data_IF_444820323338
#
_entry.id   IF_444820323338
#
_cell.length_a   1.000
_cell.length_b   1.000
_cell.length_c   1.000
_cell.angle_alpha   90.00
_cell.angle_beta   90.00
_cell.angle_gamma   90.00
#
_symmetry.space_group_name_H-M   'P 1'
#
loop_
_entity.id
_entity.type
_entity.pdbx_description
1 polymer ?
#
# COMPACT_ATOMS: atom_id res chain seq x y z
N UNK A 1 15.96 5.14 -0.92
CA UNK A 1 15.43 3.93 -0.46
C UNK A 1 16.15 2.81 -0.58
N UNK A 2 16.99 1.96 0.42
CA UNK A 2 17.77 0.58 0.22
C UNK A 2 17.27 -0.59 0.49
N UNK A 3 17.60 -1.71 -0.20
CA UNK A 3 16.24 -3.13 0.22
C UNK A 3 18.04 -4.76 -0.36
N UNK A 4 17.25 -5.26 0.32
CA UNK A 4 17.86 -6.36 0.24
C UNK A 4 17.04 -7.75 0.80
N UNK A 5 16.98 -9.08 -0.64
CA UNK A 5 16.19 -9.92 -0.35
C UNK A 5 16.92 -11.32 -0.60
N UNK A 6 16.54 -12.21 -0.27
CA UNK A 6 17.08 -13.63 -0.08
C UNK A 6 15.71 -14.57 -0.31
N UNK A 7 15.30 -15.37 -1.08
CA UNK A 7 14.65 -16.40 -1.73
C UNK A 7 14.61 -17.68 -2.09
N UNK A 8 14.31 -18.48 -2.17
CA UNK A 8 14.45 -20.01 -2.40
C UNK A 8 13.31 -20.41 -3.26
N UNK A 9 13.69 -21.32 -4.61
CA UNK A 9 12.26 -22.22 -5.06
C UNK A 9 12.82 -23.70 -4.97
N UNK A 10 11.98 -24.47 -4.05
CA UNK A 10 11.90 -25.56 -3.95
C UNK A 10 10.71 -26.52 -4.75
N UNK A 11 11.59 -27.59 -5.41
CA UNK A 11 10.77 -28.51 -5.88
C UNK A 11 10.56 -29.63 -5.23
N UNK A 12 9.27 -30.06 -4.57
CA UNK A 12 9.00 -30.54 -3.37
C UNK A 12 9.12 -31.73 -4.13
N UNK A 13 7.75 -32.00 -5.14
CA UNK A 13 8.08 -33.36 -5.87
C UNK A 13 7.50 -32.87 -7.29
N UNK A 14 7.19 -33.89 -8.35
CA UNK A 14 6.82 -33.74 -9.68
C UNK A 14 5.81 -32.60 -9.90
N UNK A 15 4.51 -32.39 -9.20
CA UNK A 15 3.54 -31.69 -8.65
C UNK A 15 3.66 -30.36 -7.94
N UNK A 16 4.44 -30.35 -7.24
CA UNK A 16 4.69 -29.72 -6.37
C UNK A 16 5.78 -28.84 -6.19
N UNK A 17 5.82 -27.39 -6.14
CA UNK A 17 6.85 -26.53 -5.92
C UNK A 17 6.15 -25.56 -4.75
N UNK A 18 7.32 -24.99 -4.26
CA UNK A 18 7.14 -24.06 -3.48
C UNK A 18 8.49 -22.76 -3.12
N UNK A 19 7.67 -21.51 -3.41
CA UNK A 19 8.72 -20.38 -3.70
C UNK A 19 8.64 -19.36 -2.13
N UNK A 20 9.61 -19.15 -1.75
CA UNK A 20 9.93 -18.38 -0.78
C UNK A 20 10.76 -17.04 -0.92
N UNK A 21 9.89 -16.04 -0.46
CA UNK A 21 11.09 -15.09 -0.53
C UNK A 21 10.84 -14.06 0.83
N UNK A 22 11.96 -13.44 1.49
CA UNK A 22 11.70 -12.44 2.91
C UNK A 22 12.43 -11.39 2.06
N UNK A 23 12.08 -10.49 2.22
CA UNK A 23 12.88 -8.83 1.70
C UNK A 23 12.70 -8.07 3.09
N UNK A 24 13.82 -7.11 3.32
CA UNK A 24 13.96 -5.98 4.05
C UNK A 24 13.98 -4.65 2.62
N UNK A 25 13.24 -3.59 3.56
CA UNK A 25 13.51 -2.17 2.84
C UNK A 25 13.17 -1.07 3.60
N UNK A 26 14.06 -0.45 3.77
CA UNK A 26 14.74 0.97 4.33
C UNK A 26 14.90 1.85 3.26
N UNK A 27 13.65 3.11 3.72
CA UNK A 27 13.33 4.04 3.25
C UNK A 27 14.01 5.58 4.58
N UNK A 28 14.58 5.68 3.80
CA UNK A 28 15.59 6.66 4.43
C UNK A 28 14.47 8.14 3.98
N UNK A 29 14.75 8.89 4.71
CA UNK A 29 14.21 10.20 4.83
C UNK A 29 13.02 10.84 4.49
N UNK A 30 11.75 9.96 4.70
CA UNK A 30 10.45 9.51 4.03
C UNK A 30 9.34 10.75 5.02
N UNK A 31 9.97 10.55 5.95
CA UNK A 31 8.84 10.92 6.66
C UNK A 31 8.96 12.93 7.16
N UNK A 32 8.24 13.29 7.42
CA UNK A 32 7.30 14.90 7.63
C UNK A 32 8.60 14.77 8.66
N UNK A 33 8.89 16.24 8.53
CA UNK A 33 9.36 17.33 9.80
C UNK A 33 8.30 18.15 10.17
N UNK A 34 7.95 18.67 11.05
CA UNK A 34 7.14 19.68 12.33
C UNK A 34 8.10 20.90 12.01
N UNK A 35 7.70 22.19 11.06
CA UNK A 35 8.87 23.32 11.54
C UNK A 35 8.84 23.94 12.09
N UNK A 36 10.22 24.71 12.60
CA UNK A 36 10.20 26.01 13.59
C UNK A 36 8.66 26.58 13.34
N UNK A 37 8.35 27.76 14.49
CA UNK A 37 7.63 28.38 14.04
C UNK A 37 7.54 29.54 12.80
N UNK A 38 7.10 29.70 11.95
CA UNK A 38 7.17 30.60 10.66
C UNK A 38 6.17 31.25 10.51
N UNK A 39 6.48 32.50 9.22
CA UNK A 39 5.73 33.57 9.18
C UNK A 39 5.27 33.58 7.89
N UNK A 40 4.70 32.88 7.12
CA UNK A 40 4.48 32.60 5.35
C UNK A 40 3.97 33.72 5.06
N UNK A 41 3.08 34.18 6.34
CA UNK A 41 2.07 35.54 5.72
C UNK A 41 2.75 37.07 5.75
N UNK A 42 3.72 36.78 6.45
CA UNK A 42 4.76 38.00 6.35
C UNK A 42 5.65 38.35 5.23
N UNK A 43 5.49 37.42 3.85
CA UNK A 43 5.79 37.29 3.02
C UNK A 43 7.31 36.26 3.16
N UNK A 44 7.86 35.70 3.84
CA UNK A 44 8.64 34.55 3.90
C UNK A 44 8.67 33.77 2.71
N UNK A 45 9.18 33.20 1.68
CA UNK A 45 8.94 32.12 0.96
C UNK A 45 8.35 30.79 1.52
N UNK A 46 8.83 30.26 2.39
CA UNK A 46 8.28 29.10 3.07
C UNK A 46 8.51 28.93 4.54
N UNK A 47 8.63 28.03 5.08
CA UNK A 47 9.10 26.92 6.32
C UNK A 47 10.19 26.33 6.38
N UNK A 48 11.19 26.08 7.21
CA UNK A 48 12.16 25.74 7.00
C UNK A 48 12.04 23.70 6.86
N UNK A 49 11.29 23.51 7.35
CA UNK A 49 10.60 22.05 6.84
C UNK A 49 9.86 21.53 6.21
N UNK A 50 9.44 22.33 4.87
CA UNK A 50 8.68 22.45 3.68
C UNK A 50 9.29 21.51 2.47
N UNK A 51 10.52 21.10 2.70
CA UNK A 51 11.28 20.35 1.52
C UNK A 51 10.96 18.66 2.53
N UNK A 52 10.43 18.79 3.77
CA UNK A 52 10.45 17.40 4.05
C UNK A 52 8.94 17.01 3.95
N UNK A 53 7.79 17.66 2.85
CA UNK A 53 6.94 16.93 2.71
C UNK A 53 7.18 16.04 1.68
N UNK A 54 5.93 14.82 1.30
CA UNK A 54 6.04 13.69 0.82
C UNK A 54 6.42 14.14 -0.44
N UNK A 55 7.19 13.39 -2.24
CA UNK A 55 7.14 13.93 -3.16
C UNK A 55 5.90 13.21 -3.61
N UNK A 56 5.45 12.49 -3.26
CA UNK A 56 4.03 11.39 -4.10
C UNK A 56 3.24 10.92 -2.87
N UNK A 57 2.49 11.27 -3.02
CA UNK A 57 1.45 10.46 -1.46
C UNK A 57 -0.12 10.66 -1.98
N UNK A 58 -0.52 9.38 -1.75
CA UNK A 58 -1.85 8.79 -2.19
C UNK A 58 -2.53 9.05 -1.16
N UNK A 59 -3.44 8.11 -0.01
CA UNK A 59 -4.21 8.24 0.88
C UNK A 59 -4.07 6.78 1.74
N UNK A 60 -4.23 6.73 2.90
CA UNK A 60 -4.37 6.27 3.84
C UNK A 60 -3.27 6.47 5.34
N UNK A 61 -1.66 6.67 4.50
CA UNK A 61 -0.67 6.56 5.60
C UNK A 61 -1.03 7.82 6.65
N UNK A 62 -0.50 7.91 8.20
CA UNK A 62 -0.80 8.49 8.87
C UNK A 62 -0.15 10.05 8.68
N UNK A 63 -0.71 11.15 8.70
CA UNK A 63 0.08 12.27 8.26
C UNK A 63 0.02 13.23 9.41
N UNK A 64 0.74 14.33 9.18
CA UNK A 64 0.56 15.37 10.44
C UNK A 64 0.91 16.86 8.93
N UNK A 65 0.52 18.55 10.15
CA UNK A 65 0.83 19.60 9.32
C UNK A 65 2.09 19.84 9.69
N UNK A 66 3.14 20.16 8.45
CA UNK A 66 4.04 20.34 8.48
C UNK A 66 4.45 21.36 9.23
N UNK A 67 3.64 22.91 8.77
CA UNK A 67 4.18 24.45 9.20
C UNK A 67 3.43 24.45 10.94
N UNK A 68 4.39 25.05 12.00
CA UNK A 68 4.02 25.88 12.60
C UNK A 68 3.79 26.91 13.01
N UNK A 69 2.74 28.09 11.81
CA UNK A 69 2.12 28.84 11.12
C UNK A 69 1.96 29.48 13.03
N UNK A 70 2.82 30.60 12.62
CA UNK A 70 2.49 31.44 14.33
C UNK A 70 1.43 32.62 13.39
N UNK A 71 -0.10 33.11 14.25
CA UNK A 71 -0.90 33.74 13.91
C UNK A 71 -0.01 35.22 13.50
N UNK A 72 -1.13 35.72 12.19
CA UNK A 72 -1.07 37.30 11.89
C UNK A 72 -1.43 38.18 13.04
N UNK A 73 -0.39 38.88 13.97
CA UNK A 73 -0.71 39.71 15.36
C UNK A 73 -1.44 40.92 14.37
N UNK A 74 -1.98 41.00 12.90
CA UNK A 74 -2.43 42.44 12.42
C UNK A 74 -3.75 41.93 12.10
N UNK A 75 -4.10 40.76 12.13
CA UNK A 75 -5.31 40.25 11.67
C UNK A 75 -5.25 38.63 11.49
N UNK A 76 -5.33 38.18 13.21
CA UNK A 76 -5.49 36.90 13.64
C UNK A 76 -6.66 35.94 13.30
N UNK A 77 -7.60 36.44 12.84
CA UNK A 77 -8.85 35.78 11.69
C UNK A 77 -8.72 35.49 10.60
N UNK A 78 -7.55 35.92 9.76
CA UNK A 78 -7.35 35.82 8.30
C UNK A 78 -7.37 34.07 7.65
N UNK A 79 -7.64 33.85 6.52
CA UNK A 79 -7.11 32.90 5.68
C UNK A 79 -6.26 31.65 6.78
N UNK A 80 -6.79 30.78 6.47
CA UNK A 80 -5.39 29.72 6.73
C UNK A 80 -4.14 29.73 5.79
N UNK A 81 -3.03 30.16 5.83
CA UNK A 81 -2.07 30.08 5.34
C UNK A 81 -1.96 28.71 4.70
N UNK A 82 -1.27 28.58 3.49
CA UNK A 82 -1.10 27.12 3.14
C UNK A 82 -0.34 25.97 3.65
N UNK A 83 -0.78 24.93 4.44
CA UNK A 83 -0.04 24.18 4.65
C UNK A 83 0.54 22.94 3.84
N UNK A 84 1.59 22.41 4.31
CA UNK A 84 1.95 20.96 3.67
C UNK A 84 1.59 19.89 4.48
N UNK A 85 1.65 18.81 4.42
CA UNK A 85 1.44 17.65 4.71
C UNK A 85 2.58 16.59 4.83
N UNK A 86 3.14 15.89 6.28
CA UNK A 86 4.03 15.03 5.96
C UNK A 86 3.96 13.41 6.57
N UNK A 87 4.82 12.91 5.60
CA UNK A 87 4.45 11.09 6.69
C UNK A 87 4.46 11.18 8.27
N UNK A 88 3.49 10.93 9.26
CA UNK A 88 3.95 10.75 10.66
C UNK A 88 5.08 9.50 11.06
N UNK A 89 4.87 8.49 10.52
CA UNK A 89 5.72 6.87 10.10
C UNK A 89 6.65 6.91 9.86
N UNK A 90 7.85 6.65 9.85
CA UNK A 90 8.95 6.24 9.29
C UNK A 90 8.62 4.32 8.58
N UNK A 91 8.98 4.21 7.90
CA UNK A 91 9.14 2.93 6.95
C UNK A 91 10.52 1.93 6.97
N UNK A 92 10.61 0.79 7.29
CA UNK A 92 11.36 -0.12 7.70
C UNK A 92 10.73 -1.15 7.74
N UNK A 93 10.55 -1.65 6.00
CA UNK A 93 9.99 -3.14 5.96
C UNK A 93 10.36 -4.18 5.93
N UNK A 94 9.80 -5.42 6.44
CA UNK A 94 9.97 -6.52 6.65
C UNK A 94 8.74 -7.17 5.32
N UNK A 95 9.34 -7.97 4.40
CA UNK A 95 8.42 -8.48 3.56
C UNK A 95 8.41 -9.94 3.47
N UNK A 96 7.26 -10.74 3.52
CA UNK A 96 7.71 -12.23 3.09
C UNK A 96 6.47 -12.77 2.45
N UNK A 97 7.10 -13.30 1.28
CA UNK A 97 6.27 -13.88 0.09
C UNK A 97 6.63 -15.53 0.18
N UNK A 98 5.37 -16.01 0.19
CA UNK A 98 5.56 -17.73 -0.10
C UNK A 98 4.39 -17.95 -1.24
N UNK A 99 4.61 -18.44 -1.86
CA UNK A 99 4.10 -18.89 -3.47
C UNK A 99 4.06 -20.61 -3.89
N UNK A 100 3.09 -21.26 -3.58
CA UNK A 100 3.02 -22.48 -3.65
C UNK A 100 2.50 -23.26 -4.87
N UNK A 101 2.88 -23.86 -5.91
CA UNK A 101 1.97 -24.06 -7.11
C UNK A 101 2.28 -25.65 -7.25
N UNK A 102 0.57 -26.31 -7.48
CA UNK A 102 0.49 -27.84 -7.37
C UNK A 102 -0.37 -27.96 -8.70
N UNK A 103 0.08 -29.22 -9.37
CA UNK A 103 -0.37 -29.98 -10.52
C UNK A 103 -1.65 -30.75 -10.07
N UNK A 104 -2.90 -30.61 -10.31
CA UNK A 104 -4.18 -31.22 -9.71
C UNK A 104 -4.21 -32.15 -10.85
N UNK A 105 -5.54 -33.39 -10.14
CA UNK A 105 -6.03 -34.33 -11.88
C UNK A 105 -6.41 -33.77 -12.69
N UNK A 106 -6.71 -34.17 -13.94
CA UNK A 106 -7.48 -33.49 -15.31
C UNK A 106 -6.51 -32.43 -15.58
N UNK A 107 -5.47 -32.46 -15.59
CA UNK A 107 -4.73 -31.22 -16.13
C UNK A 107 -4.93 -29.61 -15.72
N UNK A 108 -5.48 -29.97 -14.37
CA UNK A 108 -6.04 -28.49 -13.66
C UNK A 108 -4.39 -28.06 -12.58
N UNK A 109 -4.36 -26.78 -12.45
CA UNK A 109 -3.36 -26.24 -12.13
C UNK A 109 -3.49 -25.55 -11.19
N UNK A 110 -3.21 -25.32 -9.94
CA UNK A 110 -3.49 -24.53 -8.56
C UNK A 110 -2.18 -23.35 -8.21
N UNK A 111 -2.17 -22.01 -7.61
CA UNK A 111 -1.26 -21.84 -7.33
C UNK A 111 -2.24 -20.91 -5.79
N UNK A 112 -1.06 -20.87 -4.81
CA UNK A 112 -1.36 -20.05 -3.90
C UNK A 112 -0.45 -19.21 -3.41
N UNK A 113 -0.78 -18.02 -2.95
CA UNK A 113 0.08 -17.31 -2.88
C UNK A 113 -0.55 -15.86 -1.33
N UNK A 114 0.69 -16.38 -0.37
CA UNK A 114 0.48 -15.18 0.08
C UNK A 114 1.78 -14.07 0.50
N UNK A 115 1.32 -12.95 1.02
CA UNK A 115 2.46 -12.12 1.08
C UNK A 115 1.82 -11.28 2.60
N UNK A 116 3.56 -11.18 3.52
CA UNK A 116 2.83 -10.18 4.79
C UNK A 116 3.53 -9.52 4.80
N UNK A 117 3.31 -8.50 5.18
CA UNK A 117 4.45 -6.77 5.29
C UNK A 117 3.92 -6.62 6.88
N UNK A 118 4.96 -6.13 7.61
CA UNK A 118 5.46 -5.06 8.34
C UNK A 118 6.24 -4.40 9.04
N UNK A 119 5.88 -3.13 8.97
CA UNK A 119 7.06 -1.86 9.17
C UNK A 119 7.37 -1.84 10.53
N UNK A 120 8.76 -2.58 10.52
CA UNK A 120 9.70 -2.61 12.07
C UNK A 120 10.13 -1.14 12.46
N UNK A 121 9.32 0.29 11.67
CA UNK A 121 10.20 1.56 12.06
C UNK A 121 8.72 2.00 12.85
N UNK A 122 7.50 1.03 12.76
CA UNK A 122 6.54 1.70 13.05
C UNK A 122 6.56 2.46 14.46
N UNK A 123 6.24 3.28 15.24
CA UNK A 123 5.95 4.00 16.57
C UNK A 123 4.92 5.20 16.76
N UNK A 124 4.24 4.63 17.74
CA UNK A 124 2.95 5.74 17.47
C UNK A 124 4.06 6.83 18.47
N UNK A 125 4.41 6.75 19.36
CA UNK A 125 5.32 7.48 20.42
C UNK A 125 6.03 8.60 19.33
N UNK A 126 6.88 7.97 18.76
CA UNK A 126 7.46 8.91 17.86
C UNK A 126 6.53 10.18 16.61
N UNK A 127 5.69 8.95 16.23
CA UNK A 127 4.74 9.46 15.27
C UNK A 127 3.87 11.10 16.02
N UNK A 128 3.47 10.62 17.50
CA UNK A 128 3.26 11.93 18.11
C UNK A 128 4.14 12.99 18.61
N UNK A 129 5.51 12.24 18.70
CA UNK A 129 6.48 13.75 19.23
C UNK A 129 6.39 14.19 17.90
N UNK A 130 7.03 13.72 16.60
CA UNK A 130 7.38 14.33 15.56
C UNK A 130 5.82 15.23 14.69
N UNK A 131 4.72 14.75 15.41
CA UNK A 131 3.28 15.55 14.96
C UNK A 131 3.48 16.98 15.58
N UNK A 132 4.13 17.09 16.67
CA UNK A 132 3.63 17.71 18.09
C UNK A 132 2.31 17.57 18.56
N UNK A 133 1.97 16.10 18.75
CA UNK A 133 0.55 15.64 19.39
C UNK A 133 -0.28 15.79 18.48
N UNK A 134 -0.59 16.44 17.49
CA UNK A 134 -1.59 16.42 16.18
C UNK A 134 -1.44 15.72 14.68
N UNK A 135 -2.12 14.73 14.83
CA UNK A 135 -2.34 13.80 13.28
C UNK A 135 -3.52 14.70 12.71
N UNK A 136 -3.23 14.88 11.12
CA UNK A 136 -4.02 15.94 10.77
C UNK A 136 -5.80 14.39 10.00
N UNK A 137 -4.85 12.90 10.31
CA UNK A 137 -5.74 11.62 9.79
C UNK A 137 -5.49 10.72 10.79
N UNK A 138 -6.66 9.54 10.44
CA UNK A 138 -6.30 8.20 11.30
C UNK A 138 -5.85 8.27 13.10
N UNK A 139 -7.06 8.88 13.45
CA UNK A 139 -7.51 8.96 14.83
C UNK A 139 -8.54 8.75 15.08
N UNK A 140 -9.02 8.32 16.54
CA UNK A 140 -10.63 8.38 16.56
C UNK A 140 -11.02 9.81 17.49
N UNK A 141 -12.11 9.66 17.86
CA UNK A 141 -13.01 11.04 18.71
C UNK A 141 -11.71 11.46 20.09
N UNK A 142 -11.09 10.58 20.63
CA UNK A 142 -10.56 10.20 21.54
C UNK A 142 -8.89 10.81 21.61
N UNK A 143 -8.80 11.39 19.91
CA UNK A 143 -7.43 11.39 19.56
C UNK A 143 -6.80 10.36 19.64
N UNK A 144 -6.70 9.17 19.59
CA UNK A 144 -5.73 7.82 20.18
C UNK A 144 -5.71 7.35 18.48
N UNK A 145 -4.71 7.49 18.08
CA UNK A 145 -4.02 6.97 17.16
C UNK A 145 -4.52 5.81 16.60
N UNK A 146 -4.97 5.66 15.12
CA UNK A 146 -5.78 4.65 14.26
C UNK A 146 -5.49 4.30 12.94
N UNK A 147 -3.85 3.73 13.59
CA UNK A 147 -3.15 3.10 12.75
C UNK A 147 -2.58 1.38 13.00
N UNK A 148 -1.69 1.18 12.15
CA UNK A 148 -0.86 0.22 12.42
C UNK A 148 0.11 -0.27 11.16
N UNK A 149 0.81 -1.15 11.67
CA UNK A 149 2.20 -1.65 11.15
C UNK A 149 2.25 -2.88 9.93
N UNK A 150 0.54 -3.77 9.92
CA UNK A 150 0.60 -4.86 9.44
C UNK A 150 -0.12 -4.75 7.54
N UNK A 151 0.41 -5.21 6.56
CA UNK A 151 -0.46 -5.66 5.72
C UNK A 151 -0.12 -7.44 5.13
N UNK A 152 -1.10 -7.94 4.42
CA UNK A 152 -1.14 -9.09 4.18
C UNK A 152 -2.17 -8.94 3.17
N UNK A 153 -1.91 -10.33 1.98
CA UNK A 153 -2.68 -10.50 1.37
C UNK A 153 -2.86 -12.03 0.99
N UNK A 154 -3.52 -12.90 0.73
CA UNK A 154 -3.93 -14.30 0.34
C UNK A 154 -4.60 -14.49 -1.45
N UNK A 155 -4.18 -15.18 -2.05
CA UNK A 155 -4.59 -15.23 -3.19
C UNK A 155 -4.76 -16.91 -3.66
N UNK A 156 -5.51 -17.35 -4.45
CA UNK A 156 -5.79 -18.25 -4.78
C UNK A 156 -6.20 -18.30 -6.73
N UNK A 157 -5.44 -19.19 -7.52
CA UNK A 157 -5.26 -19.61 -8.60
C UNK A 157 -5.62 -20.59 -9.43
N UNK A 158 -6.57 -20.51 -10.06
CA UNK A 158 -6.88 -22.43 -10.58
C UNK A 158 -7.58 -22.19 -11.82
N UNK A 159 -6.88 -23.18 -12.63
CA UNK A 159 -7.56 -23.18 -14.32
C UNK A 159 -6.48 -24.10 -14.95
N UNK A 160 -6.56 -24.59 -16.10
CA UNK A 160 -5.57 -25.16 -16.87
C UNK A 160 -4.36 -24.68 -17.25
N UNK A 161 -4.06 -23.28 -16.68
CA UNK A 161 -2.53 -22.78 -17.00
C UNK A 161 -2.25 -21.69 -15.99
N UNK A 162 -1.70 -21.44 -15.40
CA UNK A 162 -1.07 -20.69 -14.04
C UNK A 162 -0.75 -19.47 -14.79
N UNK A 163 0.33 -19.54 -16.50
CA UNK A 163 1.13 -18.42 -16.84
C UNK A 163 0.00 -18.79 -18.56
N UNK A 164 -0.62 -18.08 -18.66
CA UNK A 164 -1.26 -17.85 -20.17
C UNK A 164 -0.38 -17.83 -21.09
N UNK A 165 -0.26 -18.81 -22.34
CA UNK A 165 0.67 -18.58 -22.97
C UNK A 165 -0.11 -18.91 -24.75
N UNK A 166 -1.12 -19.64 -25.05
CA UNK A 166 -1.95 -20.05 -25.90
C UNK A 166 -3.32 -19.73 -26.13
N UNK A 167 -3.53 -19.88 -27.20
CA UNK A 167 -5.69 -19.55 -27.05
C UNK A 167 -5.83 -20.76 -26.16
N UNK A 168 -6.86 -20.65 -25.70
CA UNK A 168 -7.88 -21.34 -24.46
C UNK A 168 -7.29 -21.73 -23.11
N UNK A 169 -6.06 -21.12 -23.06
CA UNK A 169 -5.54 -21.59 -21.73
C UNK A 169 -6.34 -20.36 -20.81
N UNK A 170 -6.63 -20.95 -19.80
CA UNK A 170 -7.46 -19.77 -18.75
C UNK A 170 -7.06 -20.54 -17.22
N UNK A 171 -7.20 -19.50 -16.49
CA UNK A 171 -7.50 -19.34 -15.05
C UNK A 171 -8.47 -18.22 -14.47
N UNK A 172 -9.04 -18.94 -13.30
CA UNK A 172 -9.77 -18.02 -12.66
C UNK A 172 -8.68 -17.39 -10.90
N UNK A 173 -9.07 -16.87 -10.44
CA UNK A 173 -8.52 -16.18 -9.23
C UNK A 173 -8.99 -15.45 -8.11
N UNK A 174 -9.23 -15.33 -7.07
CA UNK A 174 -9.72 -15.04 -5.86
C UNK A 174 -8.61 -14.54 -4.65
N UNK A 175 -8.76 -13.97 -3.81
CA UNK A 175 -7.65 -13.33 -2.95
C UNK A 175 -8.77 -12.32 -1.70
N UNK A 176 -8.12 -11.83 -0.56
CA UNK A 176 -8.21 -11.12 -0.27
C UNK A 176 -7.10 -10.65 0.48
N UNK A 177 -7.12 -8.88 0.24
CA UNK A 177 -5.71 -8.01 1.00
C UNK A 177 -6.62 -7.18 2.30
N UNK A 178 -5.61 -7.06 3.27
CA UNK A 178 -5.84 -6.30 4.43
C UNK A 178 -4.58 -5.43 4.56
N UNK A 179 -4.60 -3.71 4.66
CA UNK A 179 -3.15 -3.29 4.42
C UNK A 179 -3.91 -2.12 5.95
N UNK A 180 -2.78 -2.12 6.79
CA UNK A 180 -3.08 -1.05 7.97
C UNK A 180 -2.77 0.37 7.09
N UNK A 181 -2.56 1.32 7.81
CA UNK A 181 -2.61 3.04 7.42
C UNK A 181 -0.82 2.75 7.17
N UNK A 182 -0.07 2.80 8.39
CA UNK A 182 1.28 2.94 7.98
C UNK A 182 2.37 1.49 8.03
N UNK A 183 1.61 0.40 7.41
CA UNK A 183 2.17 -0.28 6.99
C UNK A 183 3.14 -0.87 5.68
N UNK A 184 2.88 -0.09 5.17
CA UNK A 184 3.88 0.44 3.92
C UNK A 184 3.60 1.94 3.02
N UNK A 185 4.69 2.91 2.52
CA UNK A 185 4.50 4.15 2.00
C UNK A 185 3.59 3.74 0.70
N UNK A 186 2.27 4.34 1.14
CA UNK A 186 1.57 4.75 0.43
C UNK A 186 1.50 4.61 -1.48
N UNK A 187 2.30 5.41 -1.80
CA UNK A 187 2.65 5.53 -2.97
C UNK A 187 3.06 3.88 -3.62
N UNK A 188 3.58 3.03 -2.69
CA UNK A 188 4.33 1.93 -3.47
C UNK A 188 3.31 0.62 -3.38
N UNK A 189 1.80 0.64 -3.30
CA UNK A 189 0.96 -0.39 -3.26
C UNK A 189 0.38 -0.50 -5.08
N UNK A 190 -0.70 -1.05 -5.12
CA UNK A 190 -1.49 -1.48 -6.09
C UNK A 190 -2.49 -0.54 -6.27
N UNK A 191 -2.18 0.61 -7.11
CA UNK A 191 -3.56 1.44 -7.40
C UNK A 191 -4.43 1.04 -7.79
N UNK A 192 -4.62 0.21 -8.38
CA UNK A 192 -5.99 -0.41 -8.69
C UNK A 192 -7.23 -0.81 -7.36
N UNK A 193 -6.31 -1.44 -6.12
CA UNK A 193 -6.93 -2.03 -5.03
C UNK A 193 -7.28 -0.80 -4.34
N UNK A 194 -8.56 -0.73 -3.81
CA UNK A 194 -9.01 0.55 -3.00
C UNK A 194 -8.60 2.28 -3.63
N UNK A 195 -8.32 2.11 -4.92
CA UNK A 195 -8.14 3.35 -5.54
C UNK A 195 -6.50 3.51 -5.36
N UNK A 196 -5.52 2.84 -4.79
CA UNK A 196 -4.33 2.93 -4.02
C UNK A 196 -4.32 2.85 -3.08
N UNK A 197 -3.07 4.19 -2.26
CA UNK A 197 -2.84 3.83 -0.97
C UNK A 197 -3.11 2.76 0.02
N UNK A 198 -3.14 2.93 1.63
CA UNK A 198 -2.78 2.33 2.37
C UNK A 198 -4.73 2.29 3.02
N UNK A 199 -4.49 2.04 4.31
CA UNK A 199 -5.66 2.15 5.01
C UNK A 199 -7.09 1.06 4.39
N UNK A 200 -6.73 0.08 3.63
CA UNK A 200 -7.44 -0.66 2.79
C UNK A 200 -7.67 -2.05 3.52
N UNK A 201 -8.88 -3.05 2.99
CA UNK A 201 -9.24 -4.18 2.97
C UNK A 201 -10.04 -4.94 2.00
N UNK A 202 -10.11 -5.89 1.56
CA UNK A 202 -11.64 -6.30 0.82
C UNK A 202 -11.07 -7.72 -0.28
N UNK A 203 -11.56 -8.03 -0.70
CA UNK A 203 -11.59 -9.20 -1.64
C UNK A 203 -11.72 -8.58 -3.03
N UNK A 204 -10.56 -9.57 -4.54
CA UNK A 204 -11.58 -9.84 -5.38
C UNK A 204 -11.08 -10.72 -6.26
N UNK A 205 -11.76 -10.70 -7.42
CA UNK A 205 -12.04 -12.04 -7.70
C UNK A 205 -11.45 -11.83 -9.17
N UNK A 206 -11.18 -12.80 -10.11
CA UNK A 206 -11.16 -12.19 -11.49
C UNK A 206 -10.86 -13.74 -12.45
N UNK A 207 -10.64 -13.56 -13.63
CA UNK A 207 -9.84 -14.94 -14.33
C UNK A 207 -9.19 -13.96 -15.90
N UNK A 208 -8.72 -15.17 -16.42
CA UNK A 208 -8.14 -14.42 -17.54
C UNK A 208 -8.28 -15.94 -18.40
N UNK A 209 -8.35 -15.54 -19.78
CA UNK A 209 -8.70 -16.01 -21.08
C UNK A 209 -7.50 -15.81 -22.05
N UNK A 210 -6.86 -17.20 -22.65
CA UNK A 210 -6.00 -16.45 -24.08
C UNK A 210 -6.73 -16.52 -24.85
N UNK A 211 -6.73 -15.33 -25.58
CA UNK A 211 -7.31 -15.28 -26.99
C UNK A 211 -6.59 -15.87 -28.09
N UNK A 212 -5.29 -15.15 -27.76
CA UNK A 212 -4.20 -15.92 -29.32
C UNK A 212 -2.98 -16.25 -28.21
N UNK A 213 -1.63 -16.46 -29.29
CA UNK A 213 -0.33 -17.03 -28.59
C UNK A 213 -0.29 -15.28 -28.21
N UNK A 214 0.55 -15.58 -26.48
CA UNK A 214 0.56 -14.26 -26.07
C UNK A 214 -0.44 -13.33 -25.76
N UNK A 215 -1.81 -13.71 -26.32
CA UNK A 215 -2.56 -12.35 -26.46
C UNK A 215 -3.74 -13.03 -25.25
N UNK A 216 -3.76 -12.20 -24.23
CA UNK A 216 -5.14 -13.14 -23.41
C UNK A 216 -5.91 -11.83 -22.35
N UNK A 217 -7.33 -12.36 -22.15
CA UNK A 217 -8.04 -10.59 -21.39
C UNK A 217 -8.27 -10.86 -20.42
N UNK A 218 -7.89 -10.30 -19.48
CA UNK A 218 -8.36 -10.39 -17.97
C UNK A 218 -9.36 -9.32 -17.50
N UNK A 219 -10.44 -10.00 -16.70
CA UNK A 219 -11.59 -9.48 -15.67
C UNK A 219 -11.31 -9.70 -14.53
N UNK A 220 -11.36 -8.19 -13.89
CA UNK A 220 -10.93 -8.55 -12.18
C UNK A 220 -11.99 -7.63 -11.86
N UNK A 221 -12.84 -7.73 -10.69
CA UNK A 221 -13.69 -7.40 -9.51
C UNK A 221 -13.25 -7.26 -8.17
N UNK A 222 -13.40 -6.12 -7.56
CA UNK A 222 -12.65 -5.78 -6.51
C UNK A 222 -13.75 -4.66 -5.70
N UNK A 223 -13.65 -5.84 -4.69
CA UNK A 223 -14.81 -4.46 -3.58
C UNK A 223 -13.77 -4.62 -2.23
N UNK A 224 -13.94 -3.34 -1.71
CA UNK A 224 -12.78 -2.94 -0.42
C UNK A 224 -13.71 -1.76 -0.28
N UNK A 225 -13.47 -1.62 1.16
CA UNK A 225 -13.61 -0.60 2.37
C UNK A 225 -12.54 -0.13 3.16
N UNK A 226 -12.34 1.01 3.64
CA UNK A 226 -11.30 1.53 4.87
C UNK A 226 -11.28 0.03 6.21
N UNK A 227 -9.79 0.26 6.00
CA UNK A 227 -9.88 -0.42 7.94
C UNK A 227 -10.46 0.58 8.84
N UNK A 228 -10.12 1.67 9.27
CA UNK A 228 -10.42 2.33 10.35
C UNK A 228 -10.98 3.89 9.25
N UNK A 229 -11.52 4.40 10.59
CA UNK A 229 -12.25 5.81 10.07
C UNK A 229 -12.99 5.72 9.49
N UNK A 230 -14.03 6.63 8.97
CA UNK A 230 -15.34 6.78 8.19
C UNK A 230 -15.34 5.61 7.38
N UNK A 231 -16.44 5.04 7.07
CA UNK A 231 -16.48 4.28 5.98
C UNK A 231 -16.82 4.61 4.92
N UNK A 232 -15.68 3.87 3.83
CA UNK A 232 -15.53 4.31 2.59
C UNK A 232 -15.08 2.96 1.72
N UNK A 233 -15.97 2.81 0.70
CA UNK A 233 -16.06 1.48 0.83
C UNK A 233 -16.14 1.65 -1.10
N UNK A 234 -15.26 0.90 -2.07
CA UNK A 234 -15.27 0.98 -3.54
C UNK A 234 -15.55 -0.34 -4.28
N UNK A 235 -16.13 -0.29 -5.22
CA UNK A 235 -15.90 -1.53 -6.00
C UNK A 235 -15.66 -0.92 -7.31
N UNK A 236 -14.61 -1.79 -8.25
CA UNK A 236 -13.82 -1.54 -9.35
C UNK A 236 -13.90 -2.47 -9.84
N UNK A 237 -14.41 -2.56 -11.53
CA UNK A 237 -14.27 -3.65 -12.52
C UNK A 237 -13.42 -3.21 -13.42
N UNK A 238 -12.74 -4.15 -13.23
CA UNK A 238 -11.12 -3.94 -14.76
C UNK A 238 -11.08 -4.72 -15.76
N UNK A 239 -10.86 -4.68 -16.72
CA UNK A 239 -11.34 -5.36 -17.82
C UNK A 239 -9.81 -4.77 -18.52
N UNK A 240 -8.76 -6.01 -18.95
CA UNK A 240 -7.77 -6.12 -19.95
C UNK A 240 -7.51 -6.43 -21.06
N UNK A 241 -6.91 -6.20 -22.14
CA UNK A 241 -6.23 -7.29 -22.84
C UNK A 241 -4.46 -6.76 -22.52
N UNK A 242 -3.96 -7.93 -22.49
CA UNK A 242 -2.34 -8.50 -22.57
C UNK A 242 -2.10 -8.69 -23.77
N UNK A 243 -0.96 -8.37 -23.67
CA UNK A 243 0.08 -8.93 -24.63
C UNK A 243 1.59 -9.31 -24.39
N UNK A 244 2.01 -9.92 -24.55
CA UNK A 244 3.44 -10.54 -24.44
C UNK A 244 4.46 -10.42 -25.50
N UNK A 245 5.54 -9.65 -25.97
CA UNK A 245 6.37 -9.78 -26.77
C UNK A 245 7.64 -11.16 -26.78
#
# INVERSE_FOLDING_TARGET
LYGAQLGANWQINDSNRLKGALAYYRFDDIQGERSSPCEPWAGAPGCDSDGTRAAFMQKGNSVFLLRDITPNPLNPTTTPQPQFVGLASEFNLLDLNVVWDADLPQDFKLRSQGNYIHNLAYDEGEMRKRSGGQLANNFDENGNIKSGANAWMVQFTLGNALDLKKQGDWNMFAGYKYIQPDALPDGFNDSSFHLGGTNAKGYFIGGNYGLAKNVYATGRWMSTEAVYGAPFDIDVLQLEINTRF
#
